data_IF_695061270872
#
_entry.id   IF_695061270872
#
_cell.length_a   1.000
_cell.length_b   1.000
_cell.length_c   1.000
_cell.angle_alpha   90.00
_cell.angle_beta   90.00
_cell.angle_gamma   90.00
#
_symmetry.space_group_name_H-M   'P 1'
#
loop_
_entity.id
_entity.type
_entity.pdbx_description
1 polymer ?
#
# COMPACT_ATOMS: atom_id res chain seq x y z
N UNK A 1 17.74 -6.27 -7.76
CA UNK A 1 18.03 -7.17 -6.88
C UNK A 1 17.30 -7.29 -5.84
N UNK A 2 16.85 -8.74 -5.64
CA UNK A 2 16.16 -8.94 -5.29
C UNK A 2 15.95 -9.31 -3.47
N UNK A 3 15.42 -8.67 -2.85
CA UNK A 3 15.50 -8.67 -1.12
C UNK A 3 14.54 -9.56 -0.82
N UNK A 4 15.12 -11.26 -0.52
CA UNK A 4 14.45 -11.85 0.12
C UNK A 4 14.20 -11.97 1.57
N UNK A 5 13.16 -11.65 1.97
CA UNK A 5 12.85 -12.07 3.53
C UNK A 5 13.06 -13.43 3.93
N UNK A 6 13.73 -13.73 5.18
CA UNK A 6 13.92 -14.67 5.84
C UNK A 6 12.96 -15.73 6.49
N UNK A 7 12.76 -17.43 6.25
CA UNK A 7 12.11 -17.90 6.79
C UNK A 7 12.02 -18.28 8.24
N UNK A 8 11.19 -18.02 8.56
CA UNK A 8 11.23 -17.94 10.39
C UNK A 8 11.05 -19.48 10.90
N UNK A 9 11.57 -20.07 10.25
CA UNK A 9 11.70 -21.99 10.59
C UNK A 9 12.88 -22.80 11.09
N UNK A 10 13.70 -21.87 11.07
CA UNK A 10 14.96 -22.32 11.36
C UNK A 10 15.54 -21.65 12.90
N UNK A 11 14.92 -20.71 13.27
CA UNK A 11 15.46 -20.37 14.48
C UNK A 11 15.24 -21.06 16.35
N UNK A 12 14.71 -21.94 16.20
CA UNK A 12 14.54 -22.95 17.40
C UNK A 12 14.97 -23.76 18.14
N UNK A 13 16.53 -24.55 17.86
CA UNK A 13 17.42 -25.20 18.19
C UNK A 13 18.32 -24.58 18.44
N UNK A 14 18.79 -23.41 19.52
CA UNK A 14 20.01 -23.19 19.92
C UNK A 14 19.91 -23.63 21.68
N UNK A 15 20.53 -23.97 22.28
CA UNK A 15 20.85 -24.21 23.51
C UNK A 15 21.02 -22.72 24.42
N UNK A 16 20.71 -22.71 25.31
CA UNK A 16 21.19 -21.49 26.51
C UNK A 16 22.39 -22.23 27.39
N UNK A 17 23.50 -21.46 27.92
CA UNK A 17 24.50 -21.85 28.67
C UNK A 17 23.85 -20.64 30.08
N UNK A 18 23.69 -21.70 31.30
CA UNK A 18 23.88 -22.01 32.33
C UNK A 18 24.84 -21.28 33.31
N UNK A 19 24.83 -20.02 34.20
CA UNK A 19 25.10 -20.06 35.23
C UNK A 19 26.42 -19.67 35.73
N UNK A 20 27.71 -18.97 36.46
CA UNK A 20 28.45 -19.02 37.65
C UNK A 20 28.60 -18.07 38.50
N UNK A 21 28.45 -18.14 39.61
CA UNK A 21 28.03 -17.93 40.77
C UNK A 21 29.37 -16.83 41.31
N UNK A 22 29.16 -16.13 42.19
CA UNK A 22 30.06 -15.73 43.24
C UNK A 22 31.60 -14.94 43.22
N UNK A 23 32.41 -14.36 44.77
CA UNK A 23 32.13 -13.23 45.13
C UNK A 23 33.47 -12.35 45.47
N UNK A 24 34.22 -11.43 45.77
CA UNK A 24 33.69 -10.19 46.46
C UNK A 24 34.85 -9.38 46.77
N UNK A 25 34.38 -7.99 47.26
CA UNK A 25 35.21 -7.14 48.26
C UNK A 25 36.30 -6.23 47.13
N UNK A 26 36.96 -4.86 47.65
CA UNK A 26 36.95 -4.74 48.38
C UNK A 26 37.24 -2.70 48.53
N UNK A 27 37.22 -1.61 49.76
CA UNK A 27 36.95 -0.27 49.18
C UNK A 27 38.06 0.24 49.21
N UNK A 28 38.44 1.65 49.13
CA UNK A 28 39.06 2.94 50.01
C UNK A 28 39.00 4.22 49.42
N UNK A 29 38.55 4.99 50.20
CA UNK A 29 38.67 6.54 49.43
C UNK A 29 40.53 6.85 49.67
N UNK A 30 40.52 8.27 49.25
CA UNK A 30 40.96 9.13 49.37
C UNK A 30 41.09 10.76 48.46
N UNK A 31 41.17 11.93 48.81
CA UNK A 31 41.68 12.86 48.85
C UNK A 31 42.63 13.49 47.55
N UNK A 32 42.88 15.25 46.99
CA UNK A 32 42.29 16.12 47.81
C UNK A 32 43.04 17.46 46.70
N UNK A 33 42.60 18.34 47.24
CA UNK A 33 42.82 19.86 47.01
C UNK A 33 42.84 20.57 45.72
N UNK A 34 42.34 21.99 46.31
CA UNK A 34 42.61 23.55 45.68
C UNK A 34 43.52 23.51 44.34
N UNK A 35 43.07 24.48 43.36
CA UNK A 35 43.42 26.23 44.36
C UNK A 35 42.70 26.95 42.75
N UNK A 36 42.90 28.36 43.17
CA UNK A 36 42.03 29.50 42.48
C UNK A 36 42.45 29.79 40.69
N UNK A 37 41.22 30.21 40.11
CA UNK A 37 41.56 31.31 39.72
C UNK A 37 41.73 32.03 38.23
N UNK A 38 40.81 31.90 37.40
CA UNK A 38 40.81 33.14 36.49
C UNK A 38 40.02 33.75 35.34
N UNK A 39 39.75 34.86 35.29
CA UNK A 39 38.09 35.57 34.56
C UNK A 39 38.31 34.59 33.22
N UNK A 40 36.82 35.33 32.81
CA UNK A 40 36.01 35.70 31.68
C UNK A 40 35.09 35.81 31.85
N UNK A 41 33.87 37.10 31.93
CA UNK A 41 32.35 37.00 32.16
C UNK A 41 32.37 37.13 30.07
N UNK A 42 31.54 35.68 29.75
CA UNK A 42 31.54 35.39 28.51
C UNK A 42 29.82 35.53 28.22
N UNK A 43 28.41 36.55 27.35
CA UNK A 43 27.36 36.79 27.60
C UNK A 43 27.24 35.92 27.61
N UNK A 44 25.59 35.55 28.13
CA UNK A 44 24.77 34.85 27.61
C UNK A 44 23.61 34.88 26.69
N UNK A 45 24.36 34.04 25.56
CA UNK A 45 22.96 33.67 24.07
C UNK A 45 22.17 32.53 25.01
N UNK A 46 21.02 32.74 24.75
CA UNK A 46 19.82 32.02 25.32
C UNK A 46 19.61 30.52 24.60
N UNK A 47 19.37 29.64 25.27
CA UNK A 47 19.07 28.58 24.21
C UNK A 47 18.02 28.39 23.38
N UNK A 48 17.11 29.55 22.79
CA UNK A 48 15.37 29.83 22.40
C UNK A 48 15.14 29.81 20.97
N UNK A 49 16.65 29.94 20.54
CA UNK A 49 16.40 29.36 19.29
C UNK A 49 16.73 27.95 18.38
N UNK A 50 17.35 27.11 19.28
CA UNK A 50 17.89 25.64 18.77
C UNK A 50 16.16 24.94 19.44
N UNK A 51 15.17 25.37 20.08
CA UNK A 51 14.17 24.67 20.98
C UNK A 51 12.80 24.83 19.66
N UNK A 52 12.82 25.86 19.29
CA UNK A 52 11.92 26.89 18.17
C UNK A 52 11.91 26.07 16.98
N UNK A 53 13.15 25.47 16.59
CA UNK A 53 13.87 25.01 15.36
C UNK A 53 12.87 23.22 15.54
N UNK A 54 12.79 22.84 16.60
CA UNK A 54 13.27 20.90 16.96
C UNK A 54 11.43 21.15 17.18
N UNK A 55 10.81 21.76 17.58
CA UNK A 55 9.37 21.65 17.36
C UNK A 55 9.02 22.12 16.56
N UNK A 56 9.03 23.49 15.70
CA UNK A 56 8.35 23.61 14.18
C UNK A 56 8.92 22.16 13.47
N UNK A 57 9.94 21.66 13.39
CA UNK A 57 10.04 20.16 12.85
C UNK A 57 9.59 19.11 13.10
N UNK A 58 9.23 19.08 14.10
CA UNK A 58 8.35 17.81 15.36
C UNK A 58 6.94 17.76 14.45
N UNK A 59 6.81 19.20 14.49
CA UNK A 59 5.15 19.69 14.12
C UNK A 59 4.73 19.42 12.72
N UNK A 60 5.96 19.52 11.93
CA UNK A 60 5.27 19.37 10.35
C UNK A 60 5.69 17.97 9.74
N UNK A 61 6.50 17.27 10.97
CA UNK A 61 6.49 15.37 11.41
C UNK A 61 4.91 15.56 11.49
N UNK A 62 4.59 15.90 12.56
CA UNK A 62 3.61 15.06 13.06
C UNK A 62 2.26 15.54 12.22
N UNK A 63 2.35 16.77 11.72
CA UNK A 63 1.60 17.06 10.72
C UNK A 63 1.06 16.62 9.15
N UNK A 64 2.32 15.89 8.77
CA UNK A 64 2.90 14.99 7.94
C UNK A 64 2.55 13.46 8.05
N UNK A 65 2.31 12.91 9.56
CA UNK A 65 2.62 11.76 10.06
C UNK A 65 0.60 11.55 9.88
N UNK A 66 0.02 12.37 10.62
CA UNK A 66 -1.18 12.35 11.17
C UNK A 66 -2.26 12.81 10.48
N UNK A 67 -2.27 14.11 9.52
CA UNK A 67 -2.98 15.04 8.82
C UNK A 67 -2.75 15.09 7.33
N UNK A 68 -1.65 14.43 6.92
CA UNK A 68 -2.00 14.29 5.65
C UNK A 68 -2.44 13.06 4.62
N UNK A 69 -2.46 11.83 5.49
CA UNK A 69 -3.13 10.67 5.35
C UNK A 69 -4.41 10.86 5.43
N UNK A 70 -5.43 12.09 6.68
CA UNK A 70 -6.54 11.98 6.86
C UNK A 70 -7.31 12.94 5.36
N UNK A 71 -6.25 13.39 4.61
CA UNK A 71 -7.31 14.32 3.65
C UNK A 71 -7.63 13.61 2.40
N UNK A 72 -8.59 14.58 1.86
CA UNK A 72 -9.34 13.11 0.88
C UNK A 72 -8.57 13.17 -0.23
N UNK A 73 -8.86 12.15 -0.74
CA UNK A 73 -8.30 11.43 -2.09
C UNK A 73 -8.38 12.50 -3.19
N UNK A 74 -9.81 13.39 -3.35
CA UNK A 74 -10.24 14.62 -4.23
C UNK A 74 -9.08 15.75 -4.20
N UNK A 75 -8.19 15.76 -3.38
CA UNK A 75 -7.39 17.06 -2.32
C UNK A 75 -6.47 17.10 -3.38
N UNK A 76 -6.30 18.36 -3.81
CA UNK A 76 -5.25 18.78 -5.22
C UNK A 76 -3.50 18.22 -4.81
N UNK A 77 -3.63 17.84 -3.00
CA UNK A 77 -2.11 17.54 -2.17
C UNK A 77 -1.99 16.18 -2.82
N UNK A 78 -2.81 15.05 -3.23
CA UNK A 78 -2.38 13.70 -3.91
C UNK A 78 -1.85 14.43 -5.10
N UNK A 79 -2.46 14.98 -5.81
CA UNK A 79 -1.98 15.38 -7.34
C UNK A 79 -0.93 15.90 -7.51
N UNK A 80 -0.55 16.70 -6.16
CA UNK A 80 1.25 17.33 -6.02
C UNK A 80 1.93 16.23 -5.93
N UNK A 81 1.54 14.83 -5.01
CA UNK A 81 2.27 14.27 -4.33
C UNK A 81 2.85 13.02 -5.68
N UNK A 82 1.44 13.08 -6.43
CA UNK A 82 1.91 12.16 -8.17
C UNK A 82 2.52 12.77 -9.07
N UNK A 83 2.93 14.17 -8.75
CA UNK A 83 4.16 14.60 -10.07
C UNK A 83 5.59 14.70 -8.84
N UNK A 84 5.13 15.06 -7.67
CA UNK A 84 6.56 14.94 -7.01
C UNK A 84 7.25 13.50 -7.34
N UNK A 85 6.45 12.17 -7.26
CA UNK A 85 6.93 10.80 -7.35
C UNK A 85 6.84 10.44 -8.68
N UNK A 86 6.58 11.06 -9.95
CA UNK A 86 6.22 10.82 -11.16
C UNK A 86 7.53 9.39 -11.87
N UNK A 87 6.65 8.89 -12.27
CA UNK A 87 7.80 7.50 -12.41
C UNK A 87 8.98 7.74 -14.08
N UNK A 88 10.15 7.87 -14.15
CA UNK A 88 11.11 8.62 -15.10
C UNK A 88 10.53 7.63 -16.28
N UNK A 89 10.78 6.65 -16.14
CA UNK A 89 10.14 5.72 -17.50
C UNK A 89 8.84 4.86 -17.16
N UNK A 90 7.35 5.92 -17.22
CA UNK A 90 5.91 5.30 -17.93
C UNK A 90 6.10 4.30 -18.67
N UNK A 91 5.38 3.36 -18.14
CA UNK A 91 5.19 1.80 -19.02
C UNK A 91 4.54 2.67 -20.49
N UNK A 92 4.57 1.80 -21.69
CA UNK A 92 3.40 2.52 -22.70
C UNK A 92 2.19 1.67 -22.31
N UNK A 93 1.19 1.76 -22.89
CA UNK A 93 -0.44 1.33 -22.84
C UNK A 93 -0.08 -0.11 -23.50
N UNK A 94 -0.54 -0.81 -22.86
CA UNK A 94 -0.70 -2.33 -23.18
C UNK A 94 -1.63 -2.05 -24.34
N UNK A 95 -1.46 -2.97 -25.53
CA UNK A 95 -2.29 -3.62 -26.26
C UNK A 95 -2.92 -4.71 -26.99
N UNK A 96 -4.01 -5.47 -26.43
CA UNK A 96 -4.65 -6.55 -26.69
C UNK A 96 -4.32 -7.24 -28.09
N UNK A 97 -4.01 -8.27 -28.36
CA UNK A 97 -3.63 -9.65 -29.19
C UNK A 97 -5.67 -9.99 -29.54
N UNK A 98 -6.26 -9.70 -30.74
CA UNK A 98 -7.70 -9.80 -31.53
C UNK A 98 -7.27 -11.50 -30.94
N UNK A 99 -6.93 -12.30 -31.31
CA UNK A 99 -6.15 -13.78 -31.18
C UNK A 99 -6.66 -14.27 -29.69
N UNK A 100 -6.00 -13.10 -28.70
CA UNK A 100 -6.01 -13.40 -27.55
C UNK A 100 -6.90 -12.61 -26.37
N UNK A 101 -8.43 -12.87 -26.57
CA UNK A 101 -9.23 -11.74 -25.63
C UNK A 101 -9.26 -12.15 -24.40
N UNK A 102 -9.70 -10.61 -23.62
CA UNK A 102 -10.46 -11.40 -22.13
C UNK A 102 -11.08 -12.57 -21.92
N UNK A 103 -11.13 -13.51 -21.43
CA UNK A 103 -11.98 -14.23 -21.68
C UNK A 103 -12.41 -14.97 -20.17
N UNK A 104 -11.71 -15.01 -19.01
CA UNK A 104 -12.11 -15.40 -17.49
C UNK A 104 -12.01 -13.81 -16.88
N UNK A 105 -12.50 -13.63 -16.00
CA UNK A 105 -13.04 -12.89 -14.81
C UNK A 105 -13.39 -13.15 -13.34
N UNK A 106 -12.08 -13.10 -12.56
CA UNK A 106 -12.78 -13.94 -11.23
C UNK A 106 -12.99 -12.71 -10.08
N UNK A 107 -14.07 -12.57 -9.73
CA UNK A 107 -14.55 -11.30 -9.04
C UNK A 107 -14.45 -11.32 -7.44
N UNK A 108 -14.12 -12.57 -7.30
CA UNK A 108 -13.63 -12.85 -5.75
C UNK A 108 -12.64 -11.87 -4.81
N UNK A 109 -13.46 -11.92 -3.30
CA UNK A 109 -12.69 -10.88 -2.70
C UNK A 109 -11.00 -11.60 -2.76
N UNK A 110 -9.99 -10.61 -2.43
CA UNK A 110 -8.77 -11.01 -2.07
C UNK A 110 -8.75 -12.22 -1.03
N UNK A 111 -7.76 -12.87 -0.83
CA UNK A 111 -7.78 -13.85 -0.06
C UNK A 111 -9.15 -14.55 0.02
N UNK A 112 -9.84 -15.13 -0.55
CA UNK A 112 -10.37 -16.43 -1.09
C UNK A 112 -10.03 -17.36 -2.10
N UNK A 113 -8.65 -17.64 -2.32
CA UNK A 113 -7.76 -18.56 -3.01
C UNK A 113 -7.51 -17.92 -4.19
N UNK A 114 -7.50 -16.79 -4.64
CA UNK A 114 -7.76 -15.85 -5.96
C UNK A 114 -6.01 -16.36 -6.47
N UNK A 115 -4.94 -16.28 -5.58
CA UNK A 115 -3.68 -16.58 -6.25
C UNK A 115 -3.67 -18.36 -6.96
N UNK A 116 -4.14 -19.14 -5.95
CA UNK A 116 -4.40 -20.54 -6.17
C UNK A 116 -5.08 -20.66 -7.40
N UNK A 117 -6.24 -19.71 -7.56
CA UNK A 117 -7.60 -19.71 -9.12
C UNK A 117 -6.49 -19.41 -10.00
N UNK A 118 -5.55 -18.42 -9.69
CA UNK A 118 -4.96 -17.96 -10.77
C UNK A 118 -3.63 -18.97 -11.68
N UNK A 119 -2.93 -19.46 -10.46
CA UNK A 119 -2.01 -20.58 -11.17
C UNK A 119 -3.15 -21.59 -11.90
N UNK A 120 -4.43 -21.75 -11.48
CA UNK A 120 -4.88 -23.51 -11.86
C UNK A 120 -5.18 -22.88 -13.42
N UNK A 121 -5.26 -21.23 -13.96
CA UNK A 121 -6.07 -21.36 -15.47
C UNK A 121 -4.91 -21.04 -16.19
N UNK A 122 -3.57 -20.81 -15.30
CA UNK A 122 -2.29 -21.08 -16.12
C UNK A 122 -2.05 -21.95 -16.46
N UNK A 123 -2.11 -23.32 -15.67
CA UNK A 123 -2.50 -24.79 -15.93
C UNK A 123 -3.47 -24.97 -16.73
N UNK A 124 -4.47 -24.35 -17.01
CA UNK A 124 -5.63 -24.42 -18.26
C UNK A 124 -4.73 -23.89 -19.53
N UNK A 125 -4.07 -23.32 -20.09
CA UNK A 125 -3.25 -22.91 -20.64
C UNK A 125 -3.63 -21.41 -21.09
N UNK A 126 -4.43 -20.85 -19.90
CA UNK A 126 -4.74 -19.10 -20.51
C UNK A 126 -3.29 -18.47 -20.30
N UNK A 127 -3.19 -17.68 -21.19
CA UNK A 127 -1.58 -17.56 -21.44
C UNK A 127 -0.74 -16.36 -20.44
N UNK A 128 -1.89 -15.60 -19.87
CA UNK A 128 -1.95 -14.97 -19.07
C UNK A 128 -2.63 -14.55 -18.21
N UNK A 129 -2.72 -14.48 -16.47
CA UNK A 129 -3.37 -14.29 -16.08
C UNK A 129 -3.03 -13.13 -14.76
N UNK A 130 -3.32 -12.12 -15.06
CA UNK A 130 -3.30 -11.06 -14.35
C UNK A 130 -4.15 -11.11 -12.85
N UNK A 131 -3.42 -11.22 -11.29
CA UNK A 131 -3.46 -11.20 -10.09
C UNK A 131 -2.56 -10.18 -9.50
N UNK A 132 -3.57 -9.58 -8.39
CA UNK A 132 -2.90 -8.49 -7.63
C UNK A 132 -1.25 -8.18 -7.61
N UNK A 133 -0.80 -8.90 -7.55
CA UNK A 133 0.64 -9.01 -6.82
C UNK A 133 1.04 -8.58 -8.61
N UNK A 134 0.74 -8.58 -9.80
CA UNK A 134 1.22 -7.84 -10.80
C UNK A 134 1.12 -6.46 -11.04
N UNK A 135 0.21 -5.43 -9.58
CA UNK A 135 -0.03 -3.92 -9.86
C UNK A 135 1.44 -3.71 -9.27
N UNK A 136 2.44 -3.74 -8.57
CA UNK A 136 3.45 -3.81 -8.44
C UNK A 136 4.54 -4.79 -8.52
N UNK A 137 4.40 -6.00 -8.90
CA UNK A 137 5.16 -7.11 -9.52
C UNK A 137 5.29 -7.33 -10.71
N UNK A 138 5.28 -6.57 -11.66
CA UNK A 138 4.95 -7.25 -12.85
C UNK A 138 6.12 -7.72 -13.48
N UNK A 139 5.76 -8.49 -14.37
CA UNK A 139 6.97 -9.01 -14.45
C UNK A 139 7.59 -8.66 -15.69
N UNK A 140 7.20 -7.89 -16.27
CA UNK A 140 7.82 -6.40 -17.19
C UNK A 140 9.17 -5.97 -16.44
N UNK A 141 9.30 -5.65 -15.16
CA UNK A 141 9.79 -4.75 -13.90
C UNK A 141 9.25 -3.53 -14.46
N UNK A 142 8.02 -2.97 -14.52
CA UNK A 142 7.20 -1.89 -15.15
C UNK A 142 5.88 -1.54 -14.00
N UNK A 143 6.36 -0.16 -14.09
CA UNK A 143 4.85 0.12 -12.34
C UNK A 143 3.71 0.43 -13.41
N UNK A 144 2.33 -0.08 -13.47
CA UNK A 144 1.65 -0.06 -14.12
C UNK A 144 0.29 0.56 -12.65
N UNK A 145 0.68 0.95 -11.59
CA UNK A 145 0.24 0.87 -10.37
C UNK A 145 -0.73 2.44 -10.43
N UNK A 146 0.49 3.41 -11.59
CA UNK A 146 -0.62 5.14 -11.80
C UNK A 146 -1.84 4.64 -12.73
N UNK A 147 -1.55 3.57 -13.39
CA UNK A 147 -2.43 3.55 -14.53
C UNK A 147 -4.01 2.77 -13.19
N UNK A 148 -4.01 2.29 -12.64
CA UNK A 148 -4.83 1.67 -11.66
C UNK A 148 -5.71 2.79 -10.43
N UNK A 149 -4.69 3.30 -10.21
CA UNK A 149 -4.68 5.23 -9.62
C UNK A 149 -6.31 5.65 -10.27
N UNK A 150 -5.42 5.71 -11.60
CA UNK A 150 -6.10 6.48 -12.71
C UNK A 150 -7.62 6.07 -12.80
N UNK A 151 -7.90 4.94 -13.07
CA UNK A 151 -9.04 3.92 -13.48
C UNK A 151 -10.00 3.99 -11.55
N UNK A 152 -9.23 3.91 -10.85
CA UNK A 152 -9.94 4.19 -9.35
C UNK A 152 -10.67 5.43 -8.81
N UNK A 153 -9.92 6.41 -9.48
CA UNK A 153 -10.14 8.07 -8.89
C UNK A 153 -11.47 8.23 -9.96
N UNK A 154 -11.35 8.23 -11.51
CA UNK A 154 -12.25 7.77 -11.97
C UNK A 154 -13.44 6.99 -11.74
N UNK A 155 -13.61 6.00 -11.43
CA UNK A 155 -14.60 4.98 -10.47
C UNK A 155 -15.17 5.87 -9.22
N UNK A 156 -14.18 6.04 -8.31
CA UNK A 156 -14.74 6.70 -6.74
C UNK A 156 -14.66 8.08 -6.70
N UNK A 157 -13.90 8.69 -7.40
CA UNK A 157 -14.26 10.03 -7.10
C UNK A 157 -14.09 10.90 -8.30
N UNK A 158 -15.61 10.79 -9.22
CA UNK A 158 -15.77 11.39 -10.61
C UNK A 158 -15.62 13.10 -10.14
N UNK A 159 -15.08 13.90 -10.91
CA UNK A 159 -15.22 15.23 -10.67
C UNK A 159 -16.60 15.57 -10.95
N UNK A 160 -17.69 16.43 -10.23
CA UNK A 160 -19.03 16.59 -10.48
C UNK A 160 -18.71 18.02 -10.74
N UNK A 161 -18.97 17.70 -12.67
CA UNK A 161 -18.49 19.06 -13.65
C UNK A 161 -19.58 18.98 -14.76
N UNK A 162 -20.50 17.54 -14.99
CA UNK A 162 -21.37 17.78 -15.93
C UNK A 162 -22.84 17.48 -15.57
N UNK A 163 -24.03 18.13 -15.96
CA UNK A 163 -25.00 17.86 -15.45
C UNK A 163 -25.61 16.35 -15.84
N UNK A 164 -24.84 15.44 -16.95
CA UNK A 164 -25.17 14.51 -17.03
C UNK A 164 -24.91 13.57 -16.07
N UNK A 165 -26.49 12.56 -15.32
CA UNK A 165 -26.73 11.36 -14.46
C UNK A 165 -26.02 10.73 -14.70
N UNK A 166 -24.55 10.32 -15.90
CA UNK A 166 -24.28 9.07 -16.06
C UNK A 166 -22.79 9.18 -15.02
N UNK A 167 -23.27 8.03 -14.78
CA UNK A 167 -21.77 7.71 -13.45
C UNK A 167 -20.67 7.58 -14.46
N UNK A 168 -18.96 8.16 -14.60
CA UNK A 168 -17.93 8.18 -15.07
C UNK A 168 -18.40 6.39 -15.86
N UNK A 169 -18.52 6.47 -17.09
CA UNK A 169 -17.67 4.94 -17.42
C UNK A 169 -16.26 4.57 -17.46
N UNK A 170 -16.01 3.56 -17.11
CA UNK A 170 -14.67 3.05 -17.62
C UNK A 170 -14.71 1.76 -18.58
N UNK A 171 -14.10 2.59 -19.82
CA UNK A 171 -13.92 2.12 -21.14
C UNK A 171 -13.10 0.38 -21.35
N UNK A 172 -13.56 -0.17 -22.26
CA UNK A 172 -12.67 -1.66 -22.39
C UNK A 172 -11.08 -1.15 -22.43
N UNK A 173 -11.02 -0.33 -23.80
CA UNK A 173 -9.60 0.81 -24.14
C UNK A 173 -9.19 1.19 -22.74
N UNK A 174 -9.42 1.54 -22.08
CA UNK A 174 -8.76 2.39 -20.64
C UNK A 174 -8.22 0.86 -19.67
N UNK A 175 -9.15 -0.57 -20.10
CA UNK A 175 -8.88 -1.65 -19.15
C UNK A 175 -7.53 -2.57 -20.20
N UNK A 176 -7.48 -2.22 -21.51
CA UNK A 176 -6.59 -2.73 -22.25
C UNK A 176 -5.27 -2.29 -22.18
N UNK A 177 -4.78 -1.02 -22.00
CA UNK A 177 -4.07 0.02 -21.02
C UNK A 177 -2.91 -0.95 -19.93
N UNK A 178 -3.85 -1.53 -19.39
CA UNK A 178 -3.42 -2.52 -18.02
C UNK A 178 -3.12 -3.85 -18.81
N UNK A 179 -4.68 -4.35 -19.43
CA UNK A 179 -4.81 -5.67 -19.07
C UNK A 179 -4.28 -6.52 -20.01
N UNK A 180 -4.07 -5.54 -21.25
CA UNK A 180 -4.28 -5.89 -22.93
C UNK A 180 -3.30 -7.63 -23.01
N UNK A 181 -2.50 -7.38 -22.21
CA UNK A 181 -1.73 -9.02 -22.34
C UNK A 181 -2.73 -10.10 -21.94
N UNK A 182 -3.35 -9.84 -20.94
CA UNK A 182 -3.73 -10.62 -20.22
C UNK A 182 -5.43 -11.57 -20.89
N UNK A 183 -5.35 -12.65 -20.57
CA UNK A 183 -6.39 -13.53 -21.05
C UNK A 183 -7.65 -14.06 -19.59
N UNK A 184 -7.06 -13.57 -18.83
CA UNK A 184 -7.60 -13.34 -17.28
C UNK A 184 -6.99 -12.52 -16.18
N UNK A 185 -8.07 -12.27 -15.22
CA UNK A 185 -8.02 -11.64 -14.38
C UNK A 185 -8.39 -11.82 -12.84
N UNK A 186 -8.09 -11.64 -11.98
CA UNK A 186 -8.19 -12.15 -10.41
C UNK A 186 -7.95 -11.03 -9.44
N UNK A 187 -8.28 -11.38 -7.64
CA UNK A 187 -7.72 -10.51 -7.07
C UNK A 187 -7.87 -8.73 -7.20
N UNK A 188 -7.15 -8.15 -6.49
CA UNK A 188 -7.70 -6.81 -6.45
C UNK A 188 -8.43 -6.17 -7.76
N UNK A 189 -7.59 -5.95 -8.95
CA UNK A 189 -8.33 -5.73 -10.59
C UNK A 189 -9.34 -6.27 -10.68
N UNK A 190 -9.97 -7.15 -10.10
CA UNK A 190 -11.40 -8.27 -10.56
C UNK A 190 -12.52 -7.55 -9.59
N UNK A 191 -12.18 -7.62 -8.44
CA UNK A 191 -12.83 -7.64 -7.36
C UNK A 191 -13.23 -6.38 -7.39
N UNK A 192 -12.28 -5.21 -7.37
CA UNK A 192 -12.26 -4.15 -7.10
C UNK A 192 -13.28 -2.88 -8.21
N UNK A 193 -12.93 -3.96 -9.34
CA UNK A 193 -13.61 -3.22 -10.88
C UNK A 193 -14.50 -4.19 -11.25
N UNK A 194 -14.85 -5.30 -11.03
CA UNK A 194 -16.27 -6.17 -11.16
C UNK A 194 -17.35 -5.58 -12.24
N UNK A 195 -18.11 -4.79 -11.78
CA UNK A 195 -19.05 -4.31 -12.59
C UNK A 195 -18.58 -4.12 -13.75
N UNK A 196 -17.50 -2.83 -13.64
CA UNK A 196 -17.04 -2.01 -15.11
C UNK A 196 -16.29 -3.30 -15.76
N UNK A 197 -15.42 -4.17 -15.45
CA UNK A 197 -15.00 -5.33 -16.19
C UNK A 197 -15.90 -6.04 -16.91
N UNK A 198 -17.24 -6.45 -16.16
CA UNK A 198 -18.33 -7.07 -16.69
C UNK A 198 -18.95 -6.47 -18.41
N UNK A 199 -19.41 -5.62 -17.79
CA UNK A 199 -20.46 -4.63 -18.51
C UNK A 199 -18.79 -4.15 -19.98
N UNK A 200 -17.15 -4.23 -19.53
CA UNK A 200 -16.31 -4.11 -20.91
C UNK A 200 -15.94 -5.35 -21.18
N UNK A 201 -16.30 -6.67 -20.88
CA UNK A 201 -15.89 -7.89 -21.19
C UNK A 201 -17.46 -8.96 -21.30
N UNK A 202 -18.19 -8.44 -21.75
CA UNK A 202 -19.75 -9.58 -22.12
C UNK A 202 -19.26 -10.34 -22.36
N UNK A 203 -18.24 -11.01 -23.11
CA UNK A 203 -17.81 -12.14 -23.94
C UNK A 203 -17.11 -13.18 -22.83
N UNK A 204 -16.61 -12.69 -21.94
CA UNK A 204 -16.04 -12.99 -20.72
C UNK A 204 -16.13 -14.06 -19.95
N UNK A 205 -16.34 -15.25 -19.01
CA UNK A 205 -17.07 -15.95 -17.92
C UNK A 205 -16.64 -14.72 -16.92
N UNK A 206 -17.76 -14.84 -15.91
CA UNK A 206 -17.42 -14.53 -14.56
C UNK A 206 -17.56 -15.58 -13.85
N UNK A 207 -16.44 -15.79 -13.01
CA UNK A 207 -16.01 -16.69 -11.96
C UNK A 207 -16.40 -16.06 -10.49
N UNK A 208 -17.16 -16.14 -9.63
CA UNK A 208 -16.95 -15.83 -8.16
C UNK A 208 -16.47 -16.87 -7.10
N UNK A 209 -14.98 -16.92 -6.87
CA UNK A 209 -14.38 -17.81 -5.77
C UNK A 209 -14.97 -16.92 -4.58
N UNK A 210 -14.99 -17.82 -3.45
CA UNK A 210 -15.55 -17.35 -2.07
C UNK A 210 -14.56 -18.66 -0.99
N UNK A 211 -14.91 -17.88 0.14
CA UNK A 211 -14.45 -18.80 1.26
C UNK A 211 -15.89 -18.72 1.93
N UNK A 212 -16.16 -20.26 2.33
CA UNK A 212 -17.39 -20.45 3.05
C UNK A 212 -17.55 -20.08 4.79
N UNK A 213 -16.61 -19.93 5.28
CA UNK A 213 -16.48 -18.91 6.85
C UNK A 213 -16.21 -17.61 6.39
N UNK A 214 -16.93 -16.55 7.02
CA UNK A 214 -16.64 -15.49 6.96
C UNK A 214 -15.62 -14.85 7.74
N UNK A 215 -15.42 -15.76 9.01
CA UNK A 215 -14.16 -15.33 10.20
C UNK A 215 -12.97 -15.58 9.64
N UNK A 216 -12.69 -17.33 9.01
CA UNK A 216 -11.77 -17.50 9.22
C UNK A 216 -11.19 -16.38 7.23
N UNK A 217 -11.87 -15.89 6.64
CA UNK A 217 -11.74 -15.20 5.52
C UNK A 217 -11.28 -13.79 6.26
N UNK A 218 -11.90 -12.93 7.18
CA UNK A 218 -11.28 -11.85 7.78
C UNK A 218 -9.97 -12.15 8.73
N UNK A 219 -10.17 -13.21 9.32
CA UNK A 219 -8.50 -13.43 9.96
C UNK A 219 -7.85 -13.69 8.95
N UNK A 220 -7.41 -14.17 7.69
CA UNK A 220 -7.00 -14.24 6.62
C UNK A 220 -6.81 -12.88 6.30
N UNK A 221 -7.06 -11.87 6.25
CA UNK A 221 -7.72 -10.53 5.63
C UNK A 221 -6.48 -9.95 6.74
N UNK A 222 -6.62 -9.81 7.52
CA UNK A 222 -6.31 -9.25 8.95
C UNK A 222 -4.98 -9.50 8.81
N UNK A 223 -4.41 -10.77 8.79
CA UNK A 223 -2.88 -11.29 8.79
C UNK A 223 -2.26 -10.91 7.39
N UNK A 224 -2.80 -10.77 6.16
CA UNK A 224 -2.21 -10.43 5.07
C UNK A 224 -2.21 -9.24 4.66
N UNK A 225 -3.38 -8.20 4.69
CA UNK A 225 -3.50 -7.45 4.05
C UNK A 225 -3.63 -6.49 4.86
N UNK A 226 -4.04 -6.50 6.35
CA UNK A 226 -3.96 -5.23 7.29
C UNK A 226 -2.52 -5.07 7.84
N UNK A 227 -2.40 -6.39 8.15
CA UNK A 227 -0.55 -6.57 8.60
C UNK A 227 0.41 -5.67 7.64
N UNK A 228 0.23 -5.83 6.41
CA UNK A 228 0.74 -5.09 5.63
C UNK A 228 1.33 -3.36 5.76
N UNK A 229 -0.43 -3.16 5.71
CA UNK A 229 -0.63 -2.22 6.07
C UNK A 229 -0.05 -1.07 7.15
N UNK A 230 -0.10 -2.15 8.24
CA UNK A 230 0.44 -1.90 9.30
C UNK A 230 2.49 -1.65 9.45
N UNK A 231 3.22 -1.69 8.75
CA UNK A 231 3.98 -2.06 8.38
C UNK A 231 4.75 -0.46 8.51
N UNK A 232 5.22 -0.14 9.58
CA UNK A 232 6.20 1.15 9.17
C UNK A 232 7.28 1.34 8.45
N UNK A 233 7.70 0.23 8.16
CA UNK A 233 8.96 -0.15 7.30
C UNK A 233 8.51 0.48 5.70
N UNK A 234 7.32 -0.33 5.06
CA UNK A 234 6.96 -0.07 4.00
C UNK A 234 5.86 1.73 4.10
N UNK A 235 5.17 2.09 5.31
CA UNK A 235 4.87 3.15 5.19
C UNK A 235 6.09 4.30 5.04
N UNK A 236 7.36 3.95 5.30
CA UNK A 236 8.24 4.97 5.34
C UNK A 236 8.45 5.35 4.26
N UNK A 237 9.31 3.69 3.55
CA UNK A 237 9.79 3.18 2.12
C UNK A 237 8.81 4.39 1.40
N UNK A 238 7.42 3.92 1.35
CA UNK A 238 6.67 4.85 0.65
C UNK A 238 6.83 6.31 0.13
N UNK A 239 7.44 6.99 1.03
CA UNK A 239 7.27 8.58 1.29
C UNK A 239 9.19 9.01 0.77
N UNK A 240 9.41 7.57 0.63
CA UNK A 240 11.47 7.91 0.41
C UNK A 240 11.94 7.17 -1.39
N UNK A 241 10.63 6.35 -2.00
CA UNK A 241 10.89 5.87 -2.85
C UNK A 241 9.84 5.71 -3.83
N UNK A 242 9.85 6.04 -5.10
CA UNK A 242 8.55 6.16 -6.31
C UNK A 242 8.04 5.20 -6.50
N UNK A 243 8.77 4.24 -6.45
CA UNK A 243 7.91 2.94 -6.83
C UNK A 243 7.48 2.09 -5.18
N UNK A 244 7.82 2.57 -4.21
CA UNK A 244 6.91 2.42 -3.50
C UNK A 244 5.97 3.24 -2.34
N UNK A 245 5.99 4.27 -2.97
CA UNK A 245 4.53 5.67 -3.04
C UNK A 245 3.72 5.06 -3.80
N UNK A 246 3.81 4.94 -5.14
CA UNK A 246 2.59 4.29 -5.62
C UNK A 246 2.22 2.80 -5.57
N UNK A 247 2.99 1.93 -4.58
CA UNK A 247 2.29 0.52 -4.28
C UNK A 247 1.62 0.84 -3.20
N UNK A 248 2.00 1.67 -2.23
CA UNK A 248 1.28 2.38 -1.16
C UNK A 248 0.13 3.04 -1.51
N UNK A 249 0.14 4.03 -2.83
CA UNK A 249 -0.96 5.03 -2.72
C UNK A 249 -2.20 4.29 -4.11
N UNK A 250 -1.63 3.28 -5.01
CA UNK A 250 -2.83 2.01 -5.65
C UNK A 250 -3.21 1.13 -4.30
N UNK A 251 -2.58 0.60 -3.57
CA UNK A 251 -3.73 -0.10 -2.67
C UNK A 251 -3.87 0.17 -0.98
N UNK A 252 -3.01 0.70 -0.32
CA UNK A 252 -3.83 1.25 1.32
C UNK A 252 -4.68 3.20 0.78
N UNK A 253 -4.35 3.29 -0.57
CA UNK A 253 -5.25 4.77 -0.67
C UNK A 253 -6.61 4.78 -1.57
N UNK A 254 -6.13 3.89 -2.89
CA UNK A 254 -6.93 3.71 -3.15
C UNK A 254 -7.77 2.50 -3.27
N UNK A 255 -7.40 1.13 -3.56
CA UNK A 255 -7.98 0.25 -3.78
C UNK A 255 -8.92 -0.21 -2.76
N UNK A 256 -8.12 -1.02 -1.07
CA UNK A 256 -8.35 -1.47 -0.40
C UNK A 256 -9.52 -0.49 0.21
N UNK A 257 -9.36 1.11 0.37
CA UNK A 257 -10.30 1.51 1.29
C UNK A 257 -11.45 1.44 0.63
N UNK A 258 -11.27 1.38 -0.40
CA UNK A 258 -12.65 1.66 -1.66
C UNK A 258 -13.22 0.52 -1.72
N UNK A 259 -12.80 -0.81 -1.68
CA UNK A 259 -13.25 -2.08 -2.34
C UNK A 259 -14.37 -2.45 -0.36
N UNK A 260 -13.54 -1.86 0.24
CA UNK A 260 -14.06 -2.40 2.03
C UNK A 260 -15.11 -1.43 2.26
N UNK A 261 -15.09 -0.29 1.55
CA UNK A 261 -15.76 1.20 1.98
C UNK A 261 -15.96 1.77 2.99
N UNK A 262 -13.91 1.71 3.63
CA UNK A 262 -13.51 2.51 4.14
C UNK A 262 -13.25 3.31 3.78
N UNK A 263 -14.43 4.38 2.91
CA UNK A 263 -14.03 5.39 2.32
C UNK A 263 -14.42 7.23 3.09
N UNK A 264 -13.48 7.77 2.93
CA UNK A 264 -13.32 8.71 4.01
C UNK A 264 -12.69 9.17 5.20
N UNK A 265 -11.32 8.79 5.03
CA UNK A 265 -10.06 8.89 6.30
C UNK A 265 -10.57 8.04 7.61
N UNK A 266 -9.86 8.29 8.71
CA UNK A 266 -10.54 7.25 9.76
C UNK A 266 -11.73 8.38 10.38
N UNK A 267 -12.06 9.28 9.59
CA UNK A 267 -13.22 10.56 10.33
C UNK A 267 -15.10 9.95 9.74
N UNK A 268 -15.43 9.33 8.86
CA UNK A 268 -15.90 9.66 7.87
C UNK A 268 -17.04 7.90 8.26
N UNK A 269 -16.52 7.23 9.28
CA UNK A 269 -16.90 5.47 9.48
C UNK A 269 -18.22 5.70 9.81
N UNK A 270 -18.89 6.90 10.18
CA UNK A 270 -20.15 7.13 10.55
C UNK A 270 -21.36 7.34 9.97
N UNK A 271 -21.28 7.52 8.68
CA UNK A 271 -22.43 7.66 7.80
C UNK A 271 -22.62 6.13 6.71
N UNK A 272 -22.24 5.18 7.15
CA UNK A 272 -22.60 4.18 6.36
C UNK A 272 -23.67 3.49 6.65
N UNK A 273 -24.92 4.11 6.72
CA UNK A 273 -26.15 3.16 6.73
C UNK A 273 -25.99 2.20 5.49
N UNK A 274 -26.27 0.65 6.37
CA UNK A 274 -26.29 -0.32 5.54
C UNK A 274 -27.92 -0.29 5.28
N UNK A 275 -27.90 -0.28 4.22
CA UNK A 275 -29.08 -0.42 3.86
C UNK A 275 -29.33 -2.05 3.30
N UNK A 276 -30.34 -2.35 3.93
CA UNK A 276 -30.46 -3.76 4.28
C UNK A 276 -31.76 -4.07 2.65
#
# INVERSE_FOLDING_TARGET
MAIGFPDDRQLKDRPEPRDKVNSPETSSDHDTHHDMNSKTRVASDSPRSSLSMTLSFLTTIRTLFTTLPSLPLSSPIWTFLEHLYHLPNPPPPRVRDPSRPMRIICVGFPRTGTESLAQALSHLGYSHVYHGWDIVYDPSDLCYSPGWVRLARKKFYPVQGDHSQSQPVITRAEFEELLGHCQAVTDAPASVFAAELIAAYPEAKVVLNMRRDEEQWQESLVKTIIKANESWGFWIASWLDRECFWAWHVYERFLWPSLFRCVGGYGELSRVSIAT
#
